data_IF_915411566888
#
_entry.id   IF_915411566888
#
_cell.length_a   1.000
_cell.length_b   1.000
_cell.length_c   1.000
_cell.angle_alpha   90.00
_cell.angle_beta   90.00
_cell.angle_gamma   90.00
#
_symmetry.space_group_name_H-M   'P 1'
#
loop_
_entity.id
_entity.type
_entity.pdbx_description
1 polymer ?
#
# COMPACT_ATOMS: atom_id res chain seq x y z
N UNK A 1 1.84 25.81 22.86
CA UNK A 1 1.11 24.18 22.86
C UNK A 1 2.03 23.02 22.41
N UNK A 2 1.89 22.12 23.49
CA UNK A 2 2.08 20.46 22.79
C UNK A 2 2.09 20.81 21.28
N UNK A 3 2.83 19.92 20.92
CA UNK A 3 2.54 19.32 19.24
C UNK A 3 2.02 18.00 19.63
N UNK A 4 1.30 18.10 18.94
CA UNK A 4 -0.02 16.67 18.47
C UNK A 4 0.90 15.83 18.44
N UNK A 5 0.67 14.23 18.98
CA UNK A 5 2.06 13.24 18.72
C UNK A 5 2.22 12.99 17.57
N UNK A 6 3.41 12.50 17.37
CA UNK A 6 4.12 12.17 16.12
C UNK A 6 3.61 10.67 15.67
N UNK A 7 3.32 10.45 14.38
CA UNK A 7 2.94 8.72 14.12
C UNK A 7 4.13 7.99 14.10
N UNK A 8 4.13 6.69 14.16
CA UNK A 8 4.74 5.80 14.34
C UNK A 8 5.29 5.18 13.11
N UNK A 9 4.24 4.87 12.19
CA UNK A 9 4.26 4.34 10.76
C UNK A 9 2.85 5.31 10.32
N UNK A 10 3.46 5.66 8.62
CA UNK A 10 2.36 6.38 7.94
C UNK A 10 2.33 5.29 6.81
N UNK A 11 1.05 4.46 5.99
CA UNK A 11 1.33 3.43 5.06
C UNK A 11 0.54 4.38 4.13
N UNK A 12 1.38 4.57 3.17
CA UNK A 12 0.71 5.19 1.97
C UNK A 12 0.15 4.03 0.45
N UNK A 13 -1.02 3.76 0.11
CA UNK A 13 -1.62 3.25 -0.85
C UNK A 13 -1.92 3.13 -1.73
N UNK A 14 -2.69 2.97 -3.29
CA UNK A 14 -3.60 3.74 -3.57
C UNK A 14 -4.89 2.97 -3.60
N UNK A 15 -5.03 1.52 -3.19
CA UNK A 15 -6.03 1.13 -3.69
C UNK A 15 -6.58 0.65 -2.08
N UNK A 16 -7.79 0.60 -1.73
CA UNK A 16 -8.31 -0.61 -0.41
C UNK A 16 -8.29 -1.80 -0.68
N UNK A 17 -7.71 -2.46 0.01
CA UNK A 17 -6.96 -4.08 -0.12
C UNK A 17 -5.40 -3.95 -0.25
N UNK A 18 -4.66 -3.34 -0.25
CA UNK A 18 -3.22 -2.83 -0.60
C UNK A 18 -2.58 -3.22 0.70
N UNK A 19 -3.39 -2.48 1.77
CA UNK A 19 -2.92 -2.22 2.99
C UNK A 19 -2.75 -3.95 3.84
N UNK A 20 -3.33 -4.94 3.45
CA UNK A 20 -3.49 -6.43 3.78
C UNK A 20 -2.62 -7.03 3.15
N UNK A 21 -2.44 -6.74 2.04
CA UNK A 21 -1.23 -7.86 1.64
C UNK A 21 0.12 -7.97 2.29
N UNK A 22 0.78 -6.95 2.47
CA UNK A 22 2.08 -6.72 2.34
C UNK A 22 2.77 -6.21 3.75
N UNK A 23 1.18 -5.63 4.86
CA UNK A 23 1.98 -4.76 5.35
C UNK A 23 0.56 -4.96 6.72
N UNK A 24 -0.22 -5.42 6.57
CA UNK A 24 -1.44 -5.79 8.06
C UNK A 24 -0.78 -6.04 9.18
N UNK A 25 0.39 -7.38 9.20
CA UNK A 25 0.83 -7.42 10.63
C UNK A 25 1.23 -6.56 11.33
N UNK A 26 1.91 -5.84 10.23
CA UNK A 26 3.40 -4.99 10.74
C UNK A 26 2.24 -3.26 11.08
N UNK A 27 0.96 -3.12 10.66
CA UNK A 27 0.20 -2.24 10.85
C UNK A 27 -0.68 -2.44 12.36
N UNK A 28 -1.05 -3.55 11.99
CA UNK A 28 -1.66 -4.19 13.41
C UNK A 28 -0.71 -4.17 14.87
N UNK A 29 0.90 -4.17 13.82
CA UNK A 29 1.77 -4.42 15.59
C UNK A 29 1.90 -2.81 16.06
N UNK A 30 2.25 -1.58 15.60
CA UNK A 30 2.16 -0.54 15.30
C UNK A 30 1.06 -0.06 16.19
N UNK A 31 0.17 -0.04 15.65
CA UNK A 31 -1.33 0.66 16.05
C UNK A 31 -1.56 -0.36 17.32
N UNK A 32 -1.31 -1.10 18.04
CA UNK A 32 -0.78 -1.86 19.40
C UNK A 32 0.08 -1.15 20.35
N UNK A 33 1.12 -0.69 19.91
CA UNK A 33 2.35 -0.17 20.30
C UNK A 33 2.60 1.36 20.64
N UNK A 34 1.90 1.55 19.58
CA UNK A 34 2.07 3.24 19.07
C UNK A 34 0.91 3.83 18.25
N UNK A 35 1.57 4.49 17.59
CA UNK A 35 0.17 5.74 16.75
C UNK A 35 0.49 4.92 15.02
N UNK A 36 -0.05 3.75 14.46
CA UNK A 36 -0.29 3.64 12.99
C UNK A 36 -1.30 5.14 12.18
N UNK A 37 -0.95 5.57 10.89
CA UNK A 37 -1.95 6.04 10.49
C UNK A 37 -1.57 5.34 8.43
N UNK A 38 -2.90 5.56 8.21
CA UNK A 38 -3.22 5.26 6.57
C UNK A 38 -3.81 6.52 5.81
N UNK A 39 -3.28 6.40 4.66
CA UNK A 39 -3.58 6.94 3.50
C UNK A 39 -3.91 6.32 2.13
N UNK A 40 -4.95 5.90 2.05
CA UNK A 40 -5.58 5.10 0.40
C UNK A 40 -6.08 6.29 -0.73
N UNK A 41 -5.04 6.48 -1.75
CA UNK A 41 -5.71 7.33 -2.56
C UNK A 41 -6.47 7.12 -3.75
N UNK A 42 -7.37 6.19 -4.04
CA UNK A 42 -8.72 5.89 -4.13
C UNK A 42 -10.11 4.92 -3.37
N UNK A 43 -11.00 5.02 -3.96
CA UNK A 43 -11.93 4.54 -3.38
C UNK A 43 -11.93 2.62 -4.05
N UNK A 44 -11.27 2.57 -4.80
CA UNK A 44 -11.16 1.43 -5.42
C UNK A 44 -12.44 1.15 -6.10
N UNK A 45 -12.90 1.85 -7.35
CA UNK A 45 -14.42 2.10 -7.88
C UNK A 45 -13.75 1.45 -9.09
N UNK A 46 -12.85 0.87 -9.55
CA UNK A 46 -12.66 -0.23 -10.59
C UNK A 46 -12.32 -1.46 -10.73
N UNK A 47 -12.72 -1.70 -9.07
CA UNK A 47 -12.41 -3.76 -8.42
C UNK A 47 -13.75 -4.10 -9.01
N UNK A 48 -13.54 -5.45 -8.46
CA UNK A 48 -14.55 -6.31 -8.80
C UNK A 48 -15.61 -6.19 -7.89
N UNK A 49 -17.07 -6.24 -8.20
CA UNK A 49 -18.43 -6.22 -7.51
C UNK A 49 -18.98 -7.97 -6.97
N UNK A 50 -18.22 -8.72 -7.09
CA UNK A 50 -18.17 -10.28 -7.19
C UNK A 50 -19.98 -10.71 -6.96
N UNK A 51 -20.64 -9.77 -7.05
CA UNK A 51 -22.22 -9.79 -6.83
C UNK A 51 -22.58 -9.24 -5.80
N UNK A 52 -21.55 -8.46 -4.94
CA UNK A 52 -21.77 -8.27 -3.54
C UNK A 52 -22.66 -7.15 -3.69
N UNK A 53 -22.39 -6.04 -4.62
CA UNK A 53 -23.09 -4.74 -5.39
C UNK A 53 -23.15 -4.10 -6.43
N UNK A 54 -23.67 -3.32 -6.48
CA UNK A 54 -23.56 -2.71 -8.64
C UNK A 54 -22.37 -2.32 -8.75
N UNK A 55 -22.29 -1.36 -9.33
CA UNK A 55 -21.06 -0.97 -10.09
C UNK A 55 -20.78 0.37 -9.19
N UNK A 56 -21.82 1.14 -9.08
CA UNK A 56 -22.45 2.19 -8.88
C UNK A 56 -22.17 2.42 -7.37
N UNK A 57 -22.49 1.47 -6.33
CA UNK A 57 -22.17 1.28 -5.20
C UNK A 57 -20.92 1.17 -4.33
N UNK A 58 -20.02 0.40 -5.88
CA UNK A 58 -18.85 0.04 -5.31
C UNK A 58 -17.64 0.54 -4.65
N UNK A 59 -17.28 1.86 -4.97
CA UNK A 59 -16.95 2.28 -3.96
C UNK A 59 -17.18 2.72 -2.69
N UNK A 60 -18.20 3.16 -2.41
CA UNK A 60 -18.68 2.89 -1.05
C UNK A 60 -19.01 1.97 -0.22
N UNK A 61 -18.80 0.71 -0.79
CA UNK A 61 -18.79 -1.03 -0.20
C UNK A 61 -17.14 -1.12 -0.15
N UNK A 62 -16.21 -0.49 -0.88
CA UNK A 62 -14.62 -0.87 -0.71
C UNK A 62 -14.36 -0.03 0.69
N UNK A 63 -14.66 1.56 0.33
CA UNK A 63 -14.55 2.28 1.62
C UNK A 63 -14.85 1.68 2.60
N UNK A 64 -16.06 1.18 2.76
CA UNK A 64 -16.32 0.46 4.06
C UNK A 64 -16.13 -0.97 4.31
N UNK A 65 -15.26 -1.60 3.16
CA UNK A 65 -14.62 -2.93 3.63
C UNK A 65 -13.01 -2.27 4.68
N UNK A 66 -12.35 -1.52 3.24
CA UNK A 66 -11.74 -0.84 3.80
C UNK A 66 -11.49 -0.47 5.59
N UNK A 67 -12.75 0.38 5.72
CA UNK A 67 -12.74 1.24 7.22
C UNK A 67 -12.50 -0.34 8.01
N UNK A 68 -13.33 -1.63 8.00
CA UNK A 68 -13.41 -2.44 8.64
C UNK A 68 -11.95 -3.05 8.86
N UNK A 69 -11.18 -3.27 7.57
CA UNK A 69 -10.08 -4.25 7.60
C UNK A 69 -9.15 -3.22 8.14
N UNK A 70 -8.87 -1.58 8.11
CA UNK A 70 -8.55 -1.36 9.45
C UNK A 70 -8.56 -0.95 10.62
N UNK A 71 -9.99 -1.06 11.34
CA UNK A 71 -10.52 -1.14 12.74
C UNK A 71 -9.91 -2.75 13.09
N UNK A 72 -9.88 -3.83 12.03
CA UNK A 72 -9.11 -5.11 12.73
C UNK A 72 -8.06 -4.85 13.32
N UNK A 73 -7.57 -4.56 12.32
CA UNK A 73 -5.48 -3.93 12.35
C UNK A 73 -5.80 -2.89 13.75
N UNK A 74 -6.40 -2.55 14.07
CA UNK A 74 -6.42 -1.22 15.01
C UNK A 74 -6.06 -0.09 14.74
N UNK A 75 -6.00 0.29 13.36
CA UNK A 75 -5.98 1.48 12.70
C UNK A 75 -6.92 2.52 13.03
N UNK A 76 -6.81 3.82 13.57
CA UNK A 76 -8.30 4.27 13.85
C UNK A 76 -7.66 6.04 13.24
N UNK A 77 -6.59 6.30 12.24
CA UNK A 77 -6.06 7.58 11.65
C UNK A 77 -6.20 7.14 10.10
N UNK A 78 -7.54 7.27 9.33
CA UNK A 78 -7.88 6.88 8.59
C UNK A 78 -7.67 8.18 7.39
N UNK A 79 -7.35 7.61 6.11
CA UNK A 79 -7.58 9.20 5.49
C UNK A 79 -7.91 8.43 4.33
N UNK A 80 -8.73 8.48 3.26
CA UNK A 80 -9.24 8.33 1.85
C UNK A 80 -9.27 9.28 0.84
N UNK A 81 -8.82 9.37 0.22
CA UNK A 81 -8.85 10.45 -1.57
C UNK A 81 -9.96 9.58 -2.15
N UNK A 82 -10.53 10.57 -2.91
CA UNK A 82 -11.87 9.87 -3.94
C UNK A 82 -11.31 9.96 -5.23
N UNK A 83 -9.77 9.63 -5.89
CA UNK A 83 -9.65 9.90 -7.45
C UNK A 83 -9.80 8.31 -7.98
N UNK A 84 -9.72 8.36 -9.17
CA UNK A 84 -10.37 6.89 -9.86
C UNK A 84 -9.24 6.03 -10.19
N UNK A 85 -9.28 4.53 -9.99
CA UNK A 85 -8.33 3.96 -10.05
C UNK A 85 -8.07 3.87 -11.72
N UNK A 86 -7.00 3.50 -12.43
CA UNK A 86 -6.69 3.33 -13.33
C UNK A 86 -7.63 1.61 -13.95
N UNK A 87 -7.64 1.56 -14.66
CA UNK A 87 -9.08 0.92 -15.62
C UNK A 87 -8.01 0.72 -17.46
N UNK A 88 -7.81 -0.67 -17.40
CA UNK A 88 -7.13 -0.47 -18.65
C UNK A 88 -8.37 -1.03 -20.01
N UNK A 89 -7.57 -0.50 -21.37
CA UNK A 89 -8.85 -0.84 -21.96
C UNK A 89 -9.08 -1.87 -22.03
N UNK A 90 -10.79 -2.06 -22.39
CA UNK A 90 -12.03 -3.55 -22.36
C UNK A 90 -11.86 -4.45 -21.06
N UNK A 91 -11.52 -3.57 -20.03
CA UNK A 91 -11.31 -4.70 -18.89
C UNK A 91 -13.04 -4.30 -17.88
N UNK A 92 -13.33 -5.69 -17.76
CA UNK A 92 -15.31 -5.18 -17.27
C UNK A 92 -15.57 -4.79 -17.67
N UNK A 93 -15.97 -4.08 -18.75
CA UNK A 93 -17.11 -3.58 -19.23
C UNK A 93 -16.76 -1.52 -18.94
N UNK A 94 -15.95 -1.57 -18.25
CA UNK A 94 -15.79 0.11 -17.62
C UNK A 94 -15.00 0.20 -19.00
N UNK A 95 -15.18 1.69 -19.34
CA UNK A 95 -14.26 2.69 -19.98
C UNK A 95 -12.68 2.69 -19.69
N UNK A 96 -11.67 2.71 -20.62
CA UNK A 96 -10.34 3.16 -20.20
C UNK A 96 -10.55 4.56 -19.29
N UNK A 97 -9.33 4.17 -18.11
CA UNK A 97 -8.87 5.44 -17.39
C UNK A 97 -7.84 5.33 -16.98
N UNK A 98 -7.01 6.47 -17.14
CA UNK A 98 -5.40 6.35 -17.02
C UNK A 98 -5.11 6.23 -15.52
N UNK A 99 -6.04 6.43 -14.22
CA UNK A 99 -6.21 6.11 -13.01
C UNK A 99 -5.67 7.12 -12.01
N UNK A 100 -4.92 7.46 -10.85
CA UNK A 100 -4.03 8.53 -10.84
C UNK A 100 -3.37 9.21 -11.65
N UNK A 101 -2.62 8.96 -12.90
CA UNK A 101 -2.03 9.58 -14.03
C UNK A 101 -3.10 10.79 -14.24
N UNK A 102 -4.36 10.52 -14.30
CA UNK A 102 -5.20 11.37 -15.24
C UNK A 102 -5.55 12.66 -13.93
N UNK A 103 -5.04 12.63 -12.79
CA UNK A 103 -5.04 13.82 -12.10
C UNK A 103 -3.82 14.57 -11.86
N UNK A 104 -3.69 16.13 -11.99
CA UNK A 104 -2.93 16.82 -11.63
C UNK A 104 -1.76 16.43 -10.78
N UNK A 105 -0.55 16.02 -11.06
CA UNK A 105 0.92 15.49 -10.44
C UNK A 105 0.94 16.81 -9.13
N UNK A 106 0.84 17.67 -9.04
CA UNK A 106 1.03 18.64 -7.97
C UNK A 106 -0.12 18.37 -7.19
N UNK A 107 -1.77 18.26 -7.16
CA UNK A 107 -2.47 18.12 -6.89
C UNK A 107 -1.63 16.72 -5.77
N UNK A 108 -1.60 15.34 -6.76
CA UNK A 108 -1.35 14.49 -6.06
C UNK A 108 -0.16 14.44 -4.76
N UNK A 109 0.93 15.48 -5.05
CA UNK A 109 1.83 15.67 -4.48
C UNK A 109 1.22 16.44 -3.23
N UNK A 110 0.11 17.44 -3.31
CA UNK A 110 0.21 18.45 -2.38
C UNK A 110 -0.65 17.55 -0.86
N UNK A 111 -1.38 16.50 -1.83
CA UNK A 111 -2.48 16.00 -0.89
C UNK A 111 -1.37 15.25 -0.19
N UNK A 112 -0.76 14.26 -0.74
CA UNK A 112 0.33 13.58 -0.03
C UNK A 112 1.06 13.80 0.90
N UNK A 113 1.66 15.49 0.92
CA UNK A 113 2.74 16.05 1.55
C UNK A 113 1.51 16.63 2.80
N UNK A 114 0.32 16.85 2.72
CA UNK A 114 -0.72 17.33 3.64
C UNK A 114 -0.92 16.30 4.54
N UNK A 115 -1.19 14.77 4.42
CA UNK A 115 -0.69 14.01 5.30
C UNK A 115 0.32 13.81 6.31
N UNK A 116 1.27 13.92 5.63
CA UNK A 116 2.71 13.97 6.22
C UNK A 116 2.67 15.27 6.98
N UNK A 117 2.07 16.42 6.51
CA UNK A 117 2.69 17.35 7.53
C UNK A 117 1.85 17.01 8.93
N UNK A 118 0.51 16.76 8.59
CA UNK A 118 -0.57 16.00 9.72
C UNK A 118 -0.07 15.87 10.61
N UNK A 119 0.14 14.51 10.26
CA UNK A 119 0.90 13.11 10.82
C UNK A 119 2.29 13.16 11.37
N UNK A 120 3.37 13.89 10.75
CA UNK A 120 4.72 14.23 10.98
C UNK A 120 5.20 12.46 11.49
N UNK A 121 5.04 11.28 10.35
CA UNK A 121 5.48 9.89 10.82
C UNK A 121 6.88 10.02 11.00
N UNK A 122 7.39 9.00 11.70
CA UNK A 122 8.56 8.73 12.28
C UNK A 122 9.18 7.70 10.52
N UNK A 123 8.34 6.86 10.08
CA UNK A 123 8.40 5.97 9.32
C UNK A 123 6.96 6.21 8.43
N UNK A 124 7.47 5.82 6.70
CA UNK A 124 6.42 5.69 5.58
C UNK A 124 6.46 4.22 4.77
N UNK A 125 5.82 3.66 4.60
CA UNK A 125 5.53 2.61 4.02
C UNK A 125 4.48 3.01 2.78
N UNK A 126 5.32 2.63 1.69
CA UNK A 126 4.53 2.79 0.43
C UNK A 126 5.18 1.61 -0.98
N UNK A 127 4.28 1.30 -1.94
CA UNK A 127 5.05 0.67 -3.06
C UNK A 127 6.21 0.82 -3.54
N UNK A 128 6.92 -0.29 -3.86
CA UNK A 128 8.33 0.10 -4.51
C UNK A 128 8.18 0.80 -5.91
N UNK A 129 9.58 1.20 -6.81
CA UNK A 129 9.74 1.92 -7.98
C UNK A 129 8.96 1.02 -9.13
N UNK A 130 8.57 -0.11 -8.77
CA UNK A 130 7.89 -1.50 -10.16
C UNK A 130 6.52 -1.23 -9.34
N UNK A 131 5.84 -0.55 -8.24
CA UNK A 131 4.35 -1.33 -8.04
C UNK A 131 4.22 -2.31 -7.71
N UNK A 132 5.43 -3.57 -7.21
CA UNK A 132 5.26 -4.73 -7.10
C UNK A 132 4.84 -5.65 -7.81
N UNK A 133 4.21 -5.01 -8.53
CA UNK A 133 3.33 -5.83 -9.57
C UNK A 133 2.67 -5.50 -11.12
N UNK A 134 3.68 -4.05 -11.45
CA UNK A 134 3.82 -3.45 -12.51
C UNK A 134 2.41 -2.57 -12.52
N UNK A 135 1.30 -2.75 -11.48
CA UNK A 135 0.11 -1.76 -11.92
C UNK A 135 0.42 0.21 -11.79
N UNK A 136 0.10 0.63 -12.71
CA UNK A 136 0.56 1.85 -12.77
C UNK A 136 0.13 3.13 -11.36
N UNK A 137 -0.68 2.69 -10.97
CA UNK A 137 -1.24 3.66 -9.61
C UNK A 137 -0.16 3.54 -8.47
N UNK A 138 0.35 1.88 -8.62
CA UNK A 138 1.19 1.45 -7.76
C UNK A 138 2.53 2.36 -7.88
N UNK A 139 3.09 2.10 -9.25
CA UNK A 139 3.99 2.87 -9.68
C UNK A 139 4.18 4.39 -9.07
N UNK A 140 2.63 4.83 -9.81
CA UNK A 140 3.06 6.77 -9.86
C UNK A 140 2.65 6.78 -8.18
N UNK A 141 2.07 6.00 -7.30
CA UNK A 141 2.37 6.13 -5.67
C UNK A 141 3.50 6.45 -5.10
N UNK A 142 4.66 5.45 -5.76
CA UNK A 142 5.78 5.72 -5.35
C UNK A 142 6.49 6.96 -5.61
N UNK A 143 5.96 7.16 -6.70
CA UNK A 143 7.05 8.78 -7.52
C UNK A 143 6.77 9.68 -6.79
N UNK A 144 5.09 9.70 -6.62
CA UNK A 144 4.60 11.04 -5.99
C UNK A 144 5.05 10.91 -4.25
N UNK A 145 4.99 9.84 -3.72
CA UNK A 145 5.19 9.75 -2.04
C UNK A 145 6.62 10.73 -1.85
N UNK A 146 7.80 9.83 -3.03
CA UNK A 146 8.88 10.50 -3.05
C UNK A 146 8.72 12.86 -3.46
N UNK A 147 8.38 12.71 -4.16
CA UNK A 147 8.10 13.83 -4.55
C UNK A 147 7.43 14.86 -3.08
N UNK A 148 6.54 14.26 -2.45
CA UNK A 148 5.79 14.83 -1.18
C UNK A 148 7.18 15.10 -0.01
N UNK A 149 8.00 13.60 -0.25
CA UNK A 149 8.91 13.92 1.25
C UNK A 149 10.25 15.01 0.61
N UNK A 150 10.08 15.42 -0.63
CA UNK A 150 10.93 16.79 -1.15
C UNK A 150 10.73 17.57 -0.30
N UNK A 151 9.58 18.34 -0.28
CA UNK A 151 8.51 19.24 -0.20
C UNK A 151 8.26 18.65 1.48
N UNK A 152 7.77 18.32 1.94
CA UNK A 152 7.46 17.85 3.24
C UNK A 152 7.95 18.98 4.26
N UNK A 153 7.59 19.55 5.48
CA UNK A 153 8.48 20.33 6.39
C UNK A 153 9.55 19.26 6.92
N UNK A 154 8.99 18.19 8.02
CA UNK A 154 9.66 17.16 8.16
C UNK A 154 9.92 15.82 7.46
N UNK A 155 11.18 15.33 7.10
CA UNK A 155 11.46 14.21 6.38
C UNK A 155 11.13 12.92 7.38
N UNK A 156 10.55 11.88 7.69
CA UNK A 156 10.50 10.73 8.40
C UNK A 156 12.21 10.15 8.00
N UNK A 157 12.02 9.45 9.95
CA UNK A 157 13.29 8.65 10.13
C UNK A 157 13.56 7.71 9.26
N UNK A 158 12.66 7.02 8.47
CA UNK A 158 12.80 5.79 7.48
C UNK A 158 11.81 6.27 6.21
N UNK A 159 12.28 5.35 5.62
CA UNK A 159 10.99 4.76 4.40
C UNK A 159 11.34 3.85 4.08
N UNK A 160 9.99 2.86 3.76
CA UNK A 160 10.37 1.35 3.40
C UNK A 160 8.99 1.31 2.12
N UNK A 161 9.51 0.16 1.57
CA UNK A 161 8.99 -0.01 0.18
C UNK A 161 8.49 -1.57 0.45
N UNK A 162 7.23 -1.72 0.06
CA UNK A 162 7.23 -3.68 0.16
C UNK A 162 8.22 -3.93 -0.33
N UNK A 163 8.24 -5.28 -0.38
CA UNK A 163 9.50 -5.51 -1.45
C UNK A 163 8.60 -6.99 -1.32
N UNK A 164 9.24 -7.39 -2.51
CA UNK A 164 8.86 -9.05 -3.46
C UNK A 164 10.33 -10.42 -3.09
N UNK A 165 10.59 -11.17 -2.25
CA UNK A 165 11.35 -11.94 -2.09
C UNK A 165 11.81 -12.36 -3.24
N UNK A 166 10.90 -13.00 -4.07
CA UNK A 166 11.43 -13.08 -5.69
C UNK A 166 11.08 -11.96 -6.95
N UNK A 167 11.96 -11.78 -7.47
CA UNK A 167 11.74 -10.90 -8.72
C UNK A 167 10.55 -11.23 -9.61
N UNK A 168 9.52 -10.58 -9.48
CA UNK A 168 8.41 -10.34 -10.59
C UNK A 168 8.10 -11.61 -12.23
N UNK A 169 8.12 -12.60 -12.22
CA UNK A 169 8.45 -13.74 -13.00
C UNK A 169 6.80 -14.08 -13.97
N UNK A 170 6.52 -13.37 -15.25
CA UNK A 170 5.32 -14.07 -15.84
C UNK A 170 5.03 -13.27 -16.60
N UNK A 171 3.69 -13.06 -17.94
CA UNK A 171 3.46 -12.03 -18.10
C UNK A 171 2.62 -10.91 -17.57
N UNK A 172 2.54 -9.84 -18.01
CA UNK A 172 2.29 -8.47 -17.68
C UNK A 172 0.58 -8.62 -18.47
N UNK A 173 0.07 -7.56 -17.64
CA UNK A 173 -1.40 -7.45 -17.93
C UNK A 173 -1.31 -6.09 -18.95
N UNK A 174 -2.20 -5.97 -19.89
CA UNK A 174 -1.83 -4.51 -20.84
C UNK A 174 -1.97 -3.85 -20.15
N UNK A 175 -1.10 -2.29 -20.24
CA UNK A 175 -0.71 -1.31 -19.89
C UNK A 175 -0.11 -1.65 -18.38
N UNK A 176 0.36 -2.41 -17.73
CA UNK A 176 0.76 -2.58 -16.51
C UNK A 176 2.61 -2.60 -17.30
N UNK A 177 3.54 -2.24 -16.39
CA UNK A 177 5.05 -2.22 -16.79
C UNK A 177 5.77 -3.15 -16.61
N UNK A 178 6.38 -2.85 -18.34
CA UNK A 178 6.62 -4.19 -18.84
C UNK A 178 7.76 -5.07 -18.11
N UNK A 179 7.94 -6.22 -18.62
CA UNK A 179 8.21 -7.29 -17.71
C UNK A 179 10.31 -6.90 -17.37
N UNK A 180 11.03 -6.35 -18.59
CA UNK A 180 12.03 -6.06 -18.08
C UNK A 180 12.41 -4.59 -17.70
N UNK A 181 10.95 -3.79 -17.14
CA UNK A 181 10.79 -2.51 -16.70
C UNK A 181 10.86 -3.37 -15.12
N UNK A 182 10.13 -4.16 -14.94
CA UNK A 182 9.76 -4.83 -13.16
C UNK A 182 10.92 -5.35 -12.85
N UNK A 183 12.15 -6.32 -13.52
CA UNK A 183 13.20 -6.62 -13.67
C UNK A 183 14.45 -5.12 -13.10
N UNK A 184 14.27 -4.67 -13.77
CA UNK A 184 15.10 -3.45 -13.60
C UNK A 184 14.97 -2.39 -12.16
N UNK A 185 14.07 -2.44 -11.97
CA UNK A 185 13.22 -1.68 -10.61
C UNK A 185 12.95 -2.33 -9.82
N UNK A 186 13.27 -3.85 -9.39
CA UNK A 186 13.26 -4.64 -8.47
C UNK A 186 14.25 -4.32 -7.69
N UNK A 187 13.61 -4.31 -6.32
CA UNK A 187 14.40 -4.13 -4.94
C UNK A 187 14.06 -5.51 -4.19
N UNK A 188 15.38 -6.02 -3.83
CA UNK A 188 15.27 -7.11 -2.49
C UNK A 188 14.70 -6.70 -1.14
N UNK A 189 14.49 -7.46 -0.74
CA UNK A 189 14.30 -7.21 0.82
C UNK A 189 15.38 -7.06 1.76
N UNK A 190 15.40 -5.90 2.15
CA UNK A 190 16.31 -5.69 3.19
C UNK A 190 16.24 -6.05 5.14
N UNK A 191 14.81 -5.89 5.10
CA UNK A 191 13.81 -6.11 6.01
C UNK A 191 13.06 -7.51 6.05
N UNK A 192 12.86 -8.00 7.08
CA UNK A 192 11.52 -9.15 7.27
C UNK A 192 11.01 -9.04 9.09
N UNK A 193 9.68 -8.99 8.80
CA UNK A 193 8.98 -8.48 9.85
C UNK A 193 7.86 -10.16 9.45
N UNK A 194 8.02 -11.26 11.23
CA UNK A 194 7.36 -12.18 11.17
C UNK A 194 5.40 -11.52 11.79
N UNK A 195 4.96 -12.17 10.93
CA UNK A 195 3.10 -12.25 11.42
C UNK A 195 2.86 -11.93 12.89
N UNK A 196 3.83 -13.24 13.10
CA UNK A 196 3.18 -13.48 14.72
C UNK A 196 2.08 -13.31 15.58
N UNK A 197 1.99 -12.48 16.69
CA UNK A 197 0.70 -12.23 17.33
C UNK A 197 -0.31 -11.92 16.85
N UNK A 198 0.15 -11.13 15.48
CA UNK A 198 -0.63 -9.87 14.65
C UNK A 198 -1.32 -11.14 13.72
N UNK A 199 -0.76 -12.25 13.41
CA UNK A 199 -1.73 -12.70 11.88
C UNK A 199 -2.81 -13.01 12.53
N UNK A 200 -3.71 -13.22 13.54
CA UNK A 200 -4.47 -13.54 13.53
C UNK A 200 -5.55 -12.10 12.96
N UNK A 201 -4.85 -11.04 13.60
CA UNK A 201 -5.51 -9.50 12.67
C UNK A 201 -5.44 -9.05 11.40
N UNK A 202 -4.27 -9.57 10.73
CA UNK A 202 -3.65 -9.39 9.79
C UNK A 202 -4.80 -10.66 8.84
N UNK A 203 -5.54 -11.69 8.93
CA UNK A 203 -6.52 -12.72 8.32
C UNK A 203 -7.81 -12.35 9.12
N UNK A 204 -7.63 -11.58 9.69
CA UNK A 204 -9.64 -11.04 9.63
C UNK A 204 -9.78 -9.56 9.05
N UNK A 205 -8.44 -8.74 9.03
CA UNK A 205 -8.54 -8.00 7.99
C UNK A 205 -8.62 -7.93 6.37
N UNK A 206 -8.03 -9.15 5.87
CA UNK A 206 -7.79 -9.48 4.64
C UNK A 206 -9.26 -10.51 4.58
N UNK A 207 -9.91 -10.81 5.52
CA UNK A 207 -11.57 -11.26 5.42
C UNK A 207 -12.19 -9.59 5.28
N UNK A 208 -12.27 -8.94 5.72
CA UNK A 208 -12.88 -7.87 5.57
C UNK A 208 -13.19 -7.15 3.92
N UNK A 209 -12.42 -7.52 3.32
CA UNK A 209 -12.17 -7.43 1.54
C UNK A 209 -13.30 -8.21 0.70
N UNK A 210 -14.58 -8.31 1.17
CA UNK A 210 -15.05 -9.41 0.81
C UNK A 210 -15.19 -9.15 -1.06
N UNK A 211 -15.31 -8.04 -1.78
CA UNK A 211 -15.48 -8.04 -3.29
C UNK A 211 -13.95 -8.21 -3.67
N UNK A 212 -13.17 -8.25 -3.19
CA UNK A 212 -11.69 -8.46 -3.54
C UNK A 212 -11.11 -9.82 -3.20
N UNK A 213 -12.31 -10.48 -2.36
CA UNK A 213 -11.74 -12.01 -2.22
C UNK A 213 -11.10 -12.98 -3.10
N UNK A 214 -10.96 -12.47 -4.06
CA UNK A 214 -10.59 -13.61 -5.40
C UNK A 214 -9.11 -12.80 -5.24
N UNK A 215 -8.81 -11.79 -5.29
CA UNK A 215 -7.45 -11.27 -5.16
C UNK A 215 -6.26 -11.26 -3.86
N UNK A 216 -7.46 -11.47 -2.62
CA UNK A 216 -7.13 -12.55 -1.47
C UNK A 216 -6.69 -13.49 -1.32
N UNK A 217 -7.71 -14.78 -2.03
CA UNK A 217 -7.40 -15.61 -2.57
C UNK A 217 -5.87 -16.00 -3.35
N UNK A 218 -6.03 -15.12 -4.21
CA UNK A 218 -5.22 -15.40 -5.36
C UNK A 218 -3.71 -15.09 -4.22
N UNK A 219 -3.72 -13.98 -3.65
CA UNK A 219 -1.98 -13.93 -2.70
C UNK A 219 -1.95 -15.01 -1.72
N UNK A 220 -2.97 -15.18 -1.29
CA UNK A 220 -2.70 -16.60 -0.54
C UNK A 220 -2.26 -17.85 -1.34
N UNK A 221 -2.48 -18.47 -2.48
CA UNK A 221 -2.38 -19.00 -3.22
C UNK A 221 -1.15 -18.82 -3.94
N UNK A 222 -0.30 -17.59 -4.59
CA UNK A 222 0.74 -17.38 -4.67
C UNK A 222 1.80 -17.03 -4.41
N UNK A 223 1.54 -16.60 -2.67
CA UNK A 223 2.53 -15.67 -2.25
C UNK A 223 2.32 -16.59 -0.47
N UNK A 224 1.85 -17.67 -0.09
CA UNK A 224 1.81 -17.89 1.28
C UNK A 224 2.37 -17.73 2.03
N UNK A 225 3.97 -17.26 2.23
CA UNK A 225 4.94 -17.52 2.90
C UNK A 225 4.97 -15.85 3.27
N UNK A 226 3.86 -14.72 2.55
CA UNK A 226 4.13 -13.43 2.79
C UNK A 226 2.66 -13.15 3.52
N UNK A 227 1.98 -14.46 3.79
CA UNK A 227 1.24 -14.24 4.95
C UNK A 227 1.57 -14.01 6.44
N UNK A 228 2.89 -15.03 6.49
CA UNK A 228 3.31 -15.24 7.93
C UNK A 228 4.52 -14.70 8.02
N UNK A 229 4.87 -13.59 6.79
CA UNK A 229 6.21 -12.90 7.03
C UNK A 229 6.12 -11.59 5.85
N UNK A 230 6.19 -10.45 6.68
CA UNK A 230 6.34 -9.10 5.86
C UNK A 230 7.59 -8.60 5.26
N UNK A 231 7.58 -8.83 3.97
CA UNK A 231 9.16 -8.12 3.89
C UNK A 231 9.04 -6.48 3.65
N UNK A 232 10.12 -5.82 3.43
CA UNK A 232 10.40 -4.62 2.90
C UNK A 232 11.93 -4.38 2.66
N UNK A 233 11.78 -3.59 1.92
CA UNK A 233 12.82 -2.77 0.96
C UNK A 233 13.39 -1.30 1.89
N UNK A 234 14.17 -1.22 2.98
CA UNK A 234 14.47 0.23 3.27
C UNK A 234 15.37 1.50 2.76
N UNK A 235 14.52 1.99 2.13
CA UNK A 235 14.65 3.19 0.64
C UNK A 235 15.77 4.46 1.81
N UNK A 236 14.97 4.55 3.03
CA UNK A 236 15.79 5.87 3.70
C UNK A 236 16.25 5.24 4.85
N UNK A 237 17.51 5.56 5.87
CA UNK A 237 18.50 5.54 5.38
C UNK A 237 18.62 4.20 4.36
N UNK A 238 19.19 4.35 3.49
CA UNK A 238 19.69 3.13 2.41
C UNK A 238 20.33 2.43 3.57
N UNK A 239 20.66 1.02 3.05
CA UNK A 239 21.27 0.18 3.39
C UNK A 239 21.92 -0.29 2.73
N UNK A 240 23.55 -0.45 3.28
CA UNK A 240 24.92 -1.05 2.25
C UNK A 240 24.37 -2.09 1.62
N UNK A 241 24.81 -2.30 0.45
CA UNK A 241 25.03 -3.16 -0.26
C UNK A 241 25.22 -4.28 -0.11
N UNK A 242 24.57 -6.00 0.15
CA UNK A 242 25.35 -7.05 0.66
C UNK A 242 24.85 -7.58 2.09
N UNK A 243 24.04 -6.42 2.74
CA UNK A 243 23.53 -6.92 4.04
C UNK A 243 22.43 -7.79 4.37
N UNK A 244 22.28 -8.54 5.17
CA UNK A 244 22.19 -9.68 4.81
C UNK A 244 20.22 -9.11 5.66
N UNK A 245 18.82 -9.92 5.19
CA UNK A 245 18.07 -9.08 5.80
C UNK A 245 17.83 -9.44 7.05
N UNK A 246 17.30 -8.02 7.99
CA UNK A 246 17.10 -7.75 9.45
C UNK A 246 16.11 -7.92 9.17
N UNK A 247 15.79 -8.47 11.18
CA UNK A 247 14.53 -8.84 11.35
C UNK A 247 13.92 -7.25 11.79
N UNK A 248 12.74 -7.17 11.73
CA UNK A 248 11.89 -6.08 11.49
C UNK A 248 10.97 -5.71 12.69
N UNK A 249 11.12 -5.48 13.94
CA UNK A 249 9.74 -5.92 15.03
C UNK A 249 9.07 -5.05 14.99
N UNK A 250 9.56 -3.31 14.75
CA UNK A 250 8.84 -2.47 14.88
C UNK A 250 9.23 -1.21 13.73
N UNK A 251 8.54 -0.32 12.74
CA UNK A 251 9.19 0.36 12.16
C UNK A 251 8.58 2.04 13.26
#
# INVERSE_FOLDING_TARGET
MASAPRTDLLLIVPHPDDEVFGSGAMLARTARSGRAATLTLTRGAAGRTLGLTNRAGLAARREAELCAALAALGVQDVTILDHQDYVPDADRGLPPHPGLAGVDRSELVAAVANVLERTRPRAVLTFPPNGANGHPDHCLTNEIVLEALEVAPERPERVYYFANPRRFEGPQRPGFLEEDEMRRRWLPPTHAAPAGEELASKLAAMGCHETQALSVLGFMREQPARILVETFHRAFPSVAAGSGVEELLLL
#
